data_IF_250383254055
#
_entry.id   IF_250383254055
#
_cell.length_a   1.000
_cell.length_b   1.000
_cell.length_c   1.000
_cell.angle_alpha   90.00
_cell.angle_beta   90.00
_cell.angle_gamma   90.00
#
_symmetry.space_group_name_H-M   'P 1'
#
loop_
_entity.id
_entity.type
_entity.pdbx_description
1 polymer ?
#
# COMPACT_ATOMS: atom_id res chain seq x y z
N UNK A 1 -1.72 13.59 15.09
CA UNK A 1 -2.11 12.43 14.30
C UNK A 1 -3.91 13.00 14.38
N UNK A 2 -4.71 12.72 13.22
CA UNK A 2 -6.30 13.12 13.80
C UNK A 2 -6.99 11.56 14.51
N UNK A 3 -8.26 12.09 14.85
CA UNK A 3 -8.63 10.73 15.09
C UNK A 3 -9.72 10.71 14.67
N UNK A 4 -10.56 9.35 14.89
CA UNK A 4 -10.96 8.53 13.75
C UNK A 4 -12.60 9.71 12.93
N UNK A 5 -13.10 10.18 13.94
CA UNK A 5 -13.91 11.10 13.45
C UNK A 5 -13.17 12.40 12.91
N UNK A 6 -12.16 12.75 12.80
CA UNK A 6 -11.81 13.88 12.04
C UNK A 6 -11.50 13.41 10.36
N UNK A 7 -10.99 12.18 10.61
CA UNK A 7 -10.76 11.19 9.54
C UNK A 7 -11.97 11.44 8.60
N UNK A 8 -13.14 10.67 9.47
CA UNK A 8 -14.38 10.49 8.71
C UNK A 8 -15.27 12.07 8.21
N UNK A 9 -15.29 13.16 8.97
CA UNK A 9 -15.48 14.29 8.41
C UNK A 9 -14.58 14.67 6.76
N UNK A 10 -13.37 14.63 7.29
CA UNK A 10 -12.11 14.88 6.13
C UNK A 10 -12.27 14.27 4.74
N UNK A 11 -13.01 12.89 5.23
CA UNK A 11 -13.28 12.20 3.78
C UNK A 11 -14.80 12.41 3.21
N UNK A 12 -15.47 12.75 4.00
CA UNK A 12 -16.80 14.14 3.58
C UNK A 12 -16.38 14.83 2.31
N UNK A 13 -15.53 15.63 3.36
CA UNK A 13 -14.86 16.77 2.39
C UNK A 13 -14.04 16.87 1.21
N UNK A 14 -13.67 15.55 1.34
CA UNK A 14 -12.47 14.99 -0.19
C UNK A 14 -13.74 14.64 -0.96
N UNK A 15 -14.98 13.70 -0.77
CA UNK A 15 -16.05 13.64 -1.57
C UNK A 15 -16.50 14.62 -2.27
N UNK A 16 -16.94 15.99 -1.11
CA UNK A 16 -17.63 17.18 -1.86
C UNK A 16 -16.78 17.96 -2.41
N UNK A 17 -15.44 17.43 -2.64
CA UNK A 17 -14.38 18.19 -3.79
C UNK A 17 -14.43 17.58 -4.63
N UNK A 18 -15.07 16.16 -4.97
CA UNK A 18 -14.93 15.62 -6.55
C UNK A 18 -13.67 14.89 -6.72
N UNK A 19 -13.18 14.56 -5.34
CA UNK A 19 -11.97 13.48 -4.77
C UNK A 19 -13.54 11.95 -5.22
N UNK A 20 -12.95 10.46 -5.60
CA UNK A 20 -13.66 9.61 -5.08
C UNK A 20 -14.82 9.66 -5.12
N UNK A 21 -15.57 10.17 -6.34
CA UNK A 21 -16.83 9.89 -6.87
C UNK A 21 -17.48 8.71 -6.53
N UNK A 22 -17.01 7.71 -6.77
CA UNK A 22 -17.54 6.13 -6.84
C UNK A 22 -17.96 5.96 -5.37
N UNK A 23 -16.43 5.65 -4.70
CA UNK A 23 -16.35 5.79 -2.96
C UNK A 23 -17.49 6.67 -2.47
N UNK A 24 -17.42 7.73 -2.70
CA UNK A 24 -18.55 8.62 -1.93
C UNK A 24 -20.47 8.27 -2.24
N UNK A 25 -20.20 7.90 -3.64
CA UNK A 25 -22.05 6.64 -4.18
C UNK A 25 -21.97 5.96 -3.01
N UNK A 26 -20.53 4.80 -2.98
CA UNK A 26 -20.85 3.26 -2.05
C UNK A 26 -21.14 3.66 -0.93
N UNK A 27 -20.84 4.86 0.23
CA UNK A 27 -20.95 5.11 1.13
C UNK A 27 -22.02 6.13 1.27
N UNK A 28 -23.27 6.83 0.43
CA UNK A 28 -24.05 7.56 0.39
C UNK A 28 -23.49 9.11 0.64
N UNK A 29 -22.74 10.05 0.51
CA UNK A 29 -21.69 10.73 0.98
C UNK A 29 -22.16 10.91 2.44
N UNK A 30 -22.04 9.69 3.04
CA UNK A 30 -22.34 10.05 4.50
C UNK A 30 -21.05 8.48 5.54
N UNK A 31 -20.46 9.74 5.92
CA UNK A 31 -19.69 8.17 6.83
C UNK A 31 -19.16 8.69 8.26
N UNK A 32 -19.43 9.80 8.60
CA UNK A 32 -18.93 10.68 10.11
C UNK A 32 -19.89 9.44 10.67
N UNK A 33 -19.23 9.59 12.20
CA UNK A 33 -20.31 8.89 13.14
C UNK A 33 -20.68 7.32 12.60
N UNK A 34 -20.27 6.69 11.51
CA UNK A 34 -20.21 5.37 11.30
C UNK A 34 -19.20 4.32 11.81
N UNK A 35 -19.23 3.09 11.86
CA UNK A 35 -18.63 1.84 11.81
C UNK A 35 -18.18 1.50 10.39
N UNK A 36 -18.65 1.81 9.50
CA UNK A 36 -18.74 1.21 8.34
C UNK A 36 -16.69 1.17 7.86
N UNK A 37 -16.24 -0.07 7.53
CA UNK A 37 -14.94 0.28 7.27
C UNK A 37 -14.69 0.80 5.56
N UNK A 38 -13.79 1.30 5.51
CA UNK A 38 -13.12 2.15 4.31
C UNK A 38 -11.80 0.93 3.67
N UNK A 39 -12.06 1.40 2.65
CA UNK A 39 -10.15 1.18 1.77
C UNK A 39 -9.43 1.73 1.39
N UNK A 40 -8.37 1.47 0.31
CA UNK A 40 -7.56 2.10 -0.25
C UNK A 40 -7.90 3.22 -0.96
N UNK A 41 -9.25 3.26 -1.30
CA UNK A 41 -9.75 4.73 -2.70
C UNK A 41 -10.06 5.80 -1.66
N UNK A 42 -10.84 5.68 -0.09
CA UNK A 42 -10.89 6.77 0.69
C UNK A 42 -9.95 6.73 1.45
N UNK A 43 -8.43 6.03 1.53
CA UNK A 43 -7.20 6.58 2.26
C UNK A 43 -6.81 7.53 0.90
N UNK A 44 -6.58 6.96 -0.32
CA UNK A 44 -6.40 8.04 -1.25
C UNK A 44 -6.87 9.39 -1.72
N UNK A 45 -8.38 9.24 -0.92
CA UNK A 45 -9.08 10.57 -1.69
C UNK A 45 -8.09 11.44 -0.43
N UNK A 46 -8.47 11.02 1.13
CA UNK A 46 -7.71 11.93 2.16
C UNK A 46 -6.54 12.30 1.72
N UNK A 47 -5.36 11.49 1.26
CA UNK A 47 -4.30 11.93 1.20
C UNK A 47 -4.09 13.09 -0.08
N UNK A 48 -4.59 12.92 -1.27
CA UNK A 48 -5.16 13.88 -2.05
C UNK A 48 -5.32 15.00 -1.64
N UNK A 49 -6.62 15.07 -0.97
CA UNK A 49 -7.40 15.70 0.01
C UNK A 49 -6.11 17.02 0.01
N UNK A 50 -5.47 16.59 1.23
CA UNK A 50 -4.01 17.38 1.68
C UNK A 50 -2.79 17.75 0.58
N UNK A 51 -3.14 17.34 -0.44
CA UNK A 51 -2.50 17.91 -1.93
C UNK A 51 -1.17 16.71 -1.72
N UNK A 52 -1.16 15.51 -1.07
CA UNK A 52 -0.36 14.66 -1.49
C UNK A 52 -0.32 13.74 -2.51
N UNK A 53 0.50 13.26 -3.27
CA UNK A 53 0.35 12.46 -4.22
C UNK A 53 0.48 11.06 -4.13
N UNK A 54 -0.83 10.14 -3.75
CA UNK A 54 -1.26 9.22 -3.48
C UNK A 54 -1.37 8.26 -5.04
N UNK A 55 -0.69 7.13 -5.03
CA UNK A 55 -0.94 6.39 -6.67
C UNK A 55 -1.85 4.86 -5.52
N UNK A 56 -2.53 4.79 -6.50
CA UNK A 56 -3.33 2.97 -5.65
C UNK A 56 -2.92 2.08 -6.95
N UNK A 57 -2.18 1.06 -6.54
CA UNK A 57 -1.56 0.15 -7.05
C UNK A 57 -2.77 -1.28 -6.65
N UNK A 58 -3.12 -2.21 -7.94
CA UNK A 58 -3.82 -2.94 -7.30
C UNK A 58 -3.50 -4.17 -8.01
N UNK A 59 -3.41 -5.26 -7.71
CA UNK A 59 -2.56 -6.73 -7.81
C UNK A 59 -3.97 -7.81 -7.59
N UNK A 60 -4.74 -7.97 -8.66
CA UNK A 60 -5.48 -8.76 -8.94
C UNK A 60 -5.27 -10.02 -9.08
N UNK A 61 -5.67 -11.03 -8.17
CA UNK A 61 -5.70 -12.60 -8.08
C UNK A 61 -6.06 -12.98 -9.45
N UNK A 62 -5.44 -13.35 -10.47
CA UNK A 62 -5.21 -14.19 -11.72
C UNK A 62 -6.03 -15.29 -11.60
N UNK A 63 -7.07 -15.85 -11.72
CA UNK A 63 -8.11 -16.95 -11.62
C UNK A 63 -6.91 -18.01 -11.64
N UNK A 64 -6.67 -19.12 -10.99
CA UNK A 64 -5.91 -20.52 -10.98
C UNK A 64 -6.10 -20.98 -11.97
N UNK A 65 -5.31 -20.62 -12.88
CA UNK A 65 -5.19 -21.32 -14.22
C UNK A 65 -4.16 -22.67 -13.90
N UNK A 66 -5.02 -23.90 -13.87
CA UNK A 66 -4.83 -25.68 -13.40
C UNK A 66 -3.25 -25.06 -13.54
N UNK A 67 -2.35 -25.24 -12.79
CA UNK A 67 -1.05 -25.47 -12.98
C UNK A 67 0.17 -24.64 -12.78
N UNK A 68 -0.17 -23.46 -12.60
CA UNK A 68 0.93 -22.15 -12.64
C UNK A 68 1.32 -21.89 -10.98
N UNK A 69 2.42 -21.87 -10.53
CA UNK A 69 3.41 -20.43 -9.73
C UNK A 69 2.31 -19.09 -9.72
N UNK A 70 2.30 -19.09 -8.06
CA UNK A 70 1.48 -17.40 -7.65
C UNK A 70 2.24 -16.44 -8.67
N UNK A 71 2.16 -15.95 -9.32
CA UNK A 71 2.67 -15.29 -10.23
C UNK A 71 2.54 -13.67 -9.79
N UNK A 72 1.18 -13.74 -9.03
CA UNK A 72 1.13 -12.11 -8.03
C UNK A 72 1.78 -11.83 -7.05
N UNK A 73 1.65 -12.99 -6.27
CA UNK A 73 2.40 -12.09 -5.22
C UNK A 73 4.00 -11.62 -5.18
N UNK A 74 4.31 -12.59 -6.27
CA UNK A 74 6.07 -11.85 -6.58
C UNK A 74 5.48 -10.80 -7.15
N UNK A 75 4.92 -10.03 -8.17
CA UNK A 75 4.08 -9.28 -8.88
C UNK A 75 4.39 -8.11 -7.32
N UNK A 76 3.52 -8.51 -6.50
CA UNK A 76 3.33 -7.65 -5.42
C UNK A 76 4.76 -7.30 -4.40
N UNK A 77 5.82 -8.41 -4.37
CA UNK A 77 7.02 -8.69 -3.91
C UNK A 77 7.69 -7.70 -4.44
N UNK A 78 8.17 -7.38 -5.63
CA UNK A 78 9.13 -7.08 -6.58
C UNK A 78 8.85 -5.21 -7.03
N UNK A 79 7.27 -5.21 -6.89
CA UNK A 79 6.72 -3.44 -6.77
C UNK A 79 7.55 -3.36 -5.51
N UNK A 80 7.02 -3.81 -4.26
CA UNK A 80 7.77 -3.07 -2.94
C UNK A 80 9.30 -3.06 -3.10
N UNK A 81 9.92 -4.10 -3.37
CA UNK A 81 11.32 -4.30 -3.02
C UNK A 81 11.78 -2.81 -4.33
N UNK A 82 11.39 -2.55 -5.60
CA UNK A 82 11.40 -1.34 -6.53
C UNK A 82 11.51 -0.28 -5.67
N UNK A 83 9.85 0.13 -4.94
CA UNK A 83 9.27 1.25 -4.42
C UNK A 83 10.55 1.87 -3.42
N UNK A 84 11.28 0.99 -2.05
CA UNK A 84 12.02 1.48 -1.34
C UNK A 84 13.36 1.22 -1.68
N UNK A 85 13.83 1.00 -3.01
CA UNK A 85 14.87 0.77 -3.57
C UNK A 85 15.38 1.43 -4.76
N UNK A 86 14.43 1.81 -5.22
CA UNK A 86 14.70 3.66 -6.43
C UNK A 86 15.20 4.31 -6.33
N UNK A 87 15.54 4.81 -5.08
CA UNK A 87 16.45 6.33 -4.55
C UNK A 87 17.49 5.60 -4.49
N UNK A 88 18.00 4.81 -4.55
CA UNK A 88 19.34 4.51 -3.90
C UNK A 88 19.87 3.78 -5.11
N UNK A 89 19.69 4.04 -6.41
CA UNK A 89 20.39 2.98 -7.67
C UNK A 89 21.30 3.29 -7.87
N UNK A 90 21.43 5.10 -7.62
CA UNK A 90 22.81 5.76 -8.30
C UNK A 90 24.27 5.73 -7.10
N UNK A 91 24.08 5.13 -6.15
CA UNK A 91 25.15 5.11 -5.01
C UNK A 91 25.73 4.08 -5.14
N UNK A 92 25.22 2.60 -5.67
CA UNK A 92 25.63 1.08 -5.68
C UNK A 92 26.45 1.37 -6.52
N UNK A 93 27.93 1.28 -6.24
CA UNK A 93 28.63 1.44 -8.02
C UNK A 93 30.05 0.31 -7.29
N UNK A 94 30.27 0.02 -5.81
CA UNK A 94 31.13 -0.53 -5.20
C UNK A 94 30.99 -1.22 -3.72
N UNK A 95 30.05 -1.55 -3.42
CA UNK A 95 29.38 -1.98 -1.80
C UNK A 95 27.65 -2.24 -1.73
N UNK A 96 26.95 -3.46 -2.10
CA UNK A 96 25.34 -3.44 -1.75
C UNK A 96 25.47 -3.73 -0.09
N UNK A 97 24.93 -2.92 0.26
CA UNK A 97 24.99 -2.77 1.62
C UNK A 97 23.74 -3.68 2.06
N UNK A 98 23.85 -4.04 3.42
CA UNK A 98 23.31 -5.31 3.85
C UNK A 98 21.81 -4.98 4.60
N UNK A 99 21.87 -3.40 4.47
CA UNK A 99 20.42 -2.58 5.18
C UNK A 99 20.51 -1.49 3.98
N UNK A 100 19.32 -1.19 3.49
CA UNK A 100 19.14 0.26 3.18
C UNK A 100 18.16 0.94 3.91
N UNK A 101 18.66 1.99 4.39
CA UNK A 101 17.22 2.71 4.89
C UNK A 101 16.34 3.85 4.19
N UNK A 102 15.34 3.42 3.72
CA UNK A 102 14.69 4.13 2.55
C UNK A 102 14.50 6.06 3.19
N UNK A 103 14.01 6.80 2.39
CA UNK A 103 13.23 7.95 2.81
C UNK A 103 11.81 7.77 2.29
N UNK A 104 11.20 6.68 1.53
CA UNK A 104 9.75 6.43 0.88
C UNK A 104 9.17 6.21 2.24
N UNK A 105 8.05 7.05 2.21
CA UNK A 105 7.02 6.46 3.31
C UNK A 105 6.46 4.90 2.96
N UNK A 106 6.05 4.82 4.69
CA UNK A 106 5.50 3.85 3.95
C UNK A 106 4.17 3.24 3.76
N UNK A 107 3.64 2.04 3.19
CA UNK A 107 2.79 1.66 2.06
C UNK A 107 1.76 1.07 2.85
N UNK A 108 0.53 1.97 2.79
CA UNK A 108 -1.07 1.48 3.21
C UNK A 108 -1.27 0.05 2.05
N UNK A 109 -1.63 -1.14 3.08
CA UNK A 109 -1.94 -2.52 2.54
C UNK A 109 -3.09 -2.94 2.60
N UNK A 110 -4.01 -3.24 1.51
CA UNK A 110 -5.27 -3.60 2.00
C UNK A 110 -5.43 -5.55 1.22
N UNK A 111 -5.68 -5.83 2.03
CA UNK A 111 -6.77 -7.22 1.23
C UNK A 111 -7.74 -7.04 2.01
N UNK A 112 -8.91 -8.04 1.05
CA UNK A 112 -10.19 -8.26 1.65
C UNK A 112 -10.41 -8.73 3.20
N UNK A 113 -10.72 -7.33 3.95
CA UNK A 113 -11.78 -7.77 5.35
C UNK A 113 -10.76 -6.63 6.06
N UNK A 114 -9.37 -6.41 5.83
CA UNK A 114 -8.41 -5.94 6.74
C UNK A 114 -7.64 -5.08 5.86
N UNK A 115 -6.17 -4.09 6.75
CA UNK A 115 -5.86 -3.92 6.18
C UNK A 115 -4.60 -3.03 7.19
N UNK A 116 -3.50 -3.18 6.56
CA UNK A 116 -1.58 -2.77 7.59
C UNK A 116 -1.02 -1.87 6.88
N UNK A 117 0.33 -1.83 7.59
CA UNK A 117 1.21 -0.70 7.08
C UNK A 117 2.74 -1.73 6.70
N UNK A 118 3.07 -1.87 5.36
CA UNK A 118 4.23 -2.26 5.01
C UNK A 118 5.31 -1.16 5.00
N UNK A 119 6.43 -1.42 6.61
CA UNK A 119 7.56 -0.38 6.41
C UNK A 119 8.60 -1.06 6.18
N UNK A 120 8.86 -2.21 5.00
CA UNK A 120 9.91 -2.40 4.69
C UNK A 120 10.20 -4.03 3.98
N UNK A 121 11.40 -4.42 3.32
CA UNK A 121 11.38 -5.97 2.71
C UNK A 121 12.44 -6.04 2.99
N UNK A 122 12.58 -7.51 3.21
CA UNK A 122 13.88 -8.41 3.51
C UNK A 122 13.68 -9.12 1.90
N UNK A 123 15.13 -9.74 1.65
CA UNK A 123 15.25 -10.54 0.51
C UNK A 123 16.58 -11.37 1.42
N UNK A 124 16.28 -12.70 1.30
CA UNK A 124 17.29 -13.59 1.73
C UNK A 124 17.79 -14.59 0.48
N UNK A 125 18.96 -15.04 0.52
CA UNK A 125 19.57 -15.98 -0.55
C UNK A 125 19.68 -17.44 0.46
N UNK A 126 19.16 -18.70 0.83
CA UNK A 126 19.70 -19.87 1.38
C UNK A 126 20.86 -20.20 0.51
N UNK A 127 21.78 -20.88 0.94
CA UNK A 127 23.01 -21.66 0.08
C UNK A 127 22.10 -22.30 -0.55
N UNK A 128 22.25 -22.47 -2.20
CA UNK A 128 21.39 -23.67 -3.24
C UNK A 128 19.60 -23.79 -2.77
N UNK A 129 19.32 -22.48 -2.69
CA UNK A 129 17.99 -22.47 -2.11
C UNK A 129 17.52 -21.28 -3.17
N UNK A 130 16.57 -21.00 -3.40
CA UNK A 130 15.56 -19.82 -3.85
C UNK A 130 15.53 -19.06 -3.33
N UNK A 131 16.11 -17.58 -3.73
CA UNK A 131 15.73 -16.17 -3.28
C UNK A 131 14.15 -16.31 -2.41
N UNK A 132 14.36 -15.84 -0.91
CA UNK A 132 13.05 -16.02 -0.36
C UNK A 132 12.82 -14.38 0.11
N UNK A 133 11.16 -13.64 -0.17
CA UNK A 133 11.46 -12.27 0.15
C UNK A 133 10.44 -12.05 1.43
N UNK A 134 10.47 -11.48 2.70
CA UNK A 134 9.28 -11.21 3.38
C UNK A 134 9.14 -9.61 3.74
N UNK A 135 8.15 -9.20 3.88
CA UNK A 135 7.73 -8.07 4.10
C UNK A 135 7.82 -7.68 5.68
N UNK A 136 7.91 -6.51 5.86
CA UNK A 136 7.92 -6.14 7.16
C UNK A 136 6.52 -5.19 7.19
N UNK A 137 5.79 -5.39 8.14
CA UNK A 137 4.48 -5.00 8.31
C UNK A 137 3.84 -4.67 9.52
N UNK A 138 3.26 -3.82 9.91
CA UNK A 138 2.52 -2.90 11.47
C UNK A 138 1.00 -3.44 10.93
N UNK A 139 0.71 -4.25 12.24
CA UNK A 139 -0.95 -4.38 11.93
C UNK A 139 -1.31 -3.83 13.46
N UNK A 140 -2.55 -2.95 13.09
CA UNK A 140 -3.45 -1.94 13.55
C UNK A 140 -4.06 -2.26 14.73
#
# INVERSE_FOLDING_TARGET
VPTIAALQQWLEIAWSKGFDSDGAEHFNGAIYGSQKWIGTTECAALLRLFGVRARIVDFKALTRTTGGKDYNHQRLVDWVWNYYTEEDRDHVENRQPLVIISRRPPLYFQHQGHSRTIVGIQRRRKLGGPEEAFLLVFDP
#
